data_IF_105198390201
#
_entry.id   IF_105198390201
#
_cell.length_a   1.000
_cell.length_b   1.000
_cell.length_c   1.000
_cell.angle_alpha   90.00
_cell.angle_beta   90.00
_cell.angle_gamma   90.00
#
_symmetry.space_group_name_H-M   'P 1'
#
loop_
_entity.id
_entity.type
_entity.pdbx_description
1 polymer ?
#
# COMPACT_ATOMS: atom_id res chain seq x y z
N UNK A 1 -4.43 -16.84 -5.68
CA UNK A 1 -3.74 -17.47 -4.60
C UNK A 1 -4.24 -17.09 -2.83
N UNK A 2 -4.62 -17.87 -2.03
CA UNK A 2 -4.64 -18.05 -1.25
C UNK A 2 -3.56 -18.47 -0.13
N UNK A 3 -2.79 -19.45 -0.83
CA UNK A 3 -1.64 -20.33 -0.24
C UNK A 3 -0.52 -20.79 -0.60
N UNK A 4 0.45 -20.64 -0.43
CA UNK A 4 2.22 -20.52 -1.35
C UNK A 4 2.75 -21.67 -2.05
N UNK A 5 1.81 -22.59 -2.01
CA UNK A 5 1.77 -24.11 -2.45
C UNK A 5 1.14 -23.64 -3.90
N UNK A 6 0.01 -22.55 -3.84
CA UNK A 6 -0.77 -22.60 -5.35
C UNK A 6 0.50 -21.55 -6.28
N UNK A 7 1.37 -21.24 -6.27
CA UNK A 7 2.43 -20.52 -6.71
C UNK A 7 3.10 -21.84 -7.74
N UNK A 8 3.55 -22.46 -7.53
CA UNK A 8 4.27 -23.87 -8.03
C UNK A 8 3.26 -24.59 -9.36
N UNK A 9 1.84 -24.29 -9.35
CA UNK A 9 0.95 -24.56 -10.24
C UNK A 9 0.85 -23.10 -11.80
N UNK A 10 1.35 -22.27 -11.45
CA UNK A 10 1.76 -21.05 -11.84
C UNK A 10 2.54 -20.98 -12.56
N UNK A 11 3.88 -21.74 -12.75
CA UNK A 11 4.86 -21.93 -13.93
C UNK A 11 4.24 -22.88 -15.25
N UNK A 12 3.32 -24.02 -14.67
CA UNK A 12 2.27 -24.11 -15.98
C UNK A 12 1.67 -23.68 -16.99
N UNK A 13 1.18 -22.47 -16.00
CA UNK A 13 -0.02 -21.26 -17.20
C UNK A 13 1.43 -20.47 -18.16
N UNK A 14 -0.01 -20.23 -19.17
CA UNK A 14 0.58 -19.37 -20.06
C UNK A 14 1.17 -17.91 -19.72
N UNK A 15 2.32 -17.19 -20.96
CA UNK A 15 2.79 -16.07 -20.85
C UNK A 15 2.05 -15.04 -20.39
N UNK A 16 0.74 -14.58 -20.34
CA UNK A 16 -0.14 -13.83 -20.09
C UNK A 16 -0.89 -14.04 -18.72
N UNK A 17 -0.70 -13.05 -18.02
CA UNK A 17 -0.57 -13.58 -16.44
C UNK A 17 -1.20 -11.75 -16.00
N UNK A 18 -2.07 -11.40 -15.35
CA UNK A 18 -2.82 -10.41 -14.49
C UNK A 18 -2.56 -10.50 -12.96
N UNK A 19 -1.60 -10.14 -12.64
CA UNK A 19 -1.57 -10.00 -11.46
C UNK A 19 -2.76 -9.45 -10.40
N UNK A 20 -3.69 -9.64 -10.29
CA UNK A 20 -4.18 -8.67 -9.42
C UNK A 20 -4.58 -8.59 -8.02
N UNK A 21 -4.23 -7.62 -7.04
CA UNK A 21 -4.85 -7.41 -5.76
C UNK A 21 -6.37 -7.02 -5.75
N UNK A 22 -6.66 -5.72 -4.81
CA UNK A 22 -8.20 -5.49 -5.06
C UNK A 22 -8.92 -5.17 -6.29
N UNK A 23 -8.23 -4.54 -7.39
CA UNK A 23 -8.62 -4.35 -8.19
C UNK A 23 -9.67 -2.94 -8.70
N UNK A 24 -8.54 -2.25 -7.40
CA UNK A 24 -8.94 -0.89 -6.92
C UNK A 24 -8.30 0.50 -7.80
N UNK A 25 -7.26 0.21 -8.75
CA UNK A 25 -6.91 1.34 -9.79
C UNK A 25 -6.95 0.50 -11.02
N UNK A 26 -7.63 -0.01 -11.68
CA UNK A 26 -7.73 -0.86 -12.88
C UNK A 26 -8.80 -0.36 -13.35
N UNK A 27 -8.69 -0.29 -15.01
CA UNK A 27 -10.11 -0.41 -16.14
C UNK A 27 -10.05 -0.96 -16.80
N UNK A 28 -10.33 -2.45 -17.16
CA UNK A 28 -10.58 -3.48 -17.79
C UNK A 28 -11.71 -2.57 -18.88
N UNK A 29 -11.14 -2.88 -20.08
CA UNK A 29 -11.87 -2.35 -21.22
C UNK A 29 -12.46 -3.11 -21.94
N UNK A 30 -12.05 -4.51 -22.09
CA UNK A 30 -12.28 -5.88 -22.98
C UNK A 30 -11.94 -7.02 -22.22
N UNK A 31 -12.29 -7.93 -22.15
CA UNK A 31 -12.13 -9.22 -21.79
C UNK A 31 -10.26 -9.56 -21.88
N UNK A 32 -10.04 -10.49 -20.90
CA UNK A 32 -8.46 -10.69 -20.75
C UNK A 32 -8.45 -12.04 -20.72
N UNK A 33 -7.60 -12.10 -22.40
CA UNK A 33 -6.76 -13.01 -22.64
C UNK A 33 -5.85 -13.48 -21.90
N UNK A 34 -6.29 -14.33 -20.66
CA UNK A 34 -5.08 -14.94 -20.04
C UNK A 34 -5.49 -15.12 -18.81
N UNK A 35 -4.57 -15.71 -17.44
CA UNK A 35 -4.94 -16.17 -16.55
C UNK A 35 -4.86 -14.89 -15.38
N UNK A 36 -5.97 -14.53 -14.93
CA UNK A 36 -6.07 -13.72 -13.46
C UNK A 36 -5.51 -14.77 -12.46
N UNK A 37 -4.69 -13.89 -11.74
CA UNK A 37 -4.36 -14.15 -10.41
C UNK A 37 -4.46 -13.36 -9.37
N UNK A 38 -5.69 -13.46 -8.94
CA UNK A 38 -5.79 -12.59 -7.76
C UNK A 38 -5.06 -13.13 -6.38
N UNK A 39 -4.46 -12.41 -6.29
CA UNK A 39 -3.86 -12.43 -4.60
C UNK A 39 -4.69 -12.18 -3.65
N UNK A 40 -4.49 -13.30 -2.90
CA UNK A 40 -5.42 -13.51 -1.75
C UNK A 40 -5.18 -13.90 -0.32
N UNK A 41 -3.67 -13.99 0.12
CA UNK A 41 -2.47 -13.84 0.80
C UNK A 41 -3.39 -13.20 1.99
N UNK A 42 -3.76 -13.99 3.18
CA UNK A 42 -3.76 -13.94 4.71
C UNK A 42 -2.89 -14.18 6.00
N UNK A 43 -2.53 -12.57 6.64
CA UNK A 43 -2.23 -12.77 7.82
C UNK A 43 -0.74 -11.62 8.10
N UNK A 44 -1.01 -11.39 9.61
CA UNK A 44 -0.55 -10.02 9.76
C UNK A 44 -0.09 -10.74 11.16
N UNK A 45 1.78 -10.21 11.38
CA UNK A 45 2.27 -11.12 11.98
C UNK A 45 3.84 -9.74 12.23
N UNK A 46 3.32 -9.96 14.05
CA UNK A 46 4.61 -9.16 14.24
C UNK A 46 5.64 -10.02 14.87
N UNK A 47 7.15 -9.55 13.79
CA UNK A 47 7.94 -10.64 13.28
C UNK A 47 9.14 -10.38 14.52
N UNK A 48 9.09 -8.47 15.29
CA UNK A 48 10.45 -8.26 15.78
C UNK A 48 9.75 -7.09 16.33
N UNK A 49 10.32 -7.03 17.58
CA UNK A 49 9.95 -5.17 18.29
C UNK A 49 11.18 -4.78 18.86
N UNK A 50 11.71 -3.73 18.85
CA UNK A 50 12.96 -2.93 19.63
C UNK A 50 12.50 -1.76 20.48
N UNK A 51 12.97 -1.12 21.58
CA UNK A 51 12.59 0.16 22.01
C UNK A 51 11.55 1.41 21.57
N UNK A 52 11.70 1.07 19.98
CA UNK A 52 11.18 2.42 19.37
C UNK A 52 10.26 1.99 18.29
N UNK A 53 10.40 0.88 17.69
CA UNK A 53 9.80 0.41 16.74
C UNK A 53 9.26 -1.27 16.73
N UNK A 54 7.92 -1.35 15.87
CA UNK A 54 7.64 -2.87 15.89
C UNK A 54 7.69 -3.15 13.99
N UNK A 55 7.79 -4.14 14.05
CA UNK A 55 8.49 -4.87 12.24
C UNK A 55 6.74 -6.07 12.68
N UNK A 56 6.23 -5.27 11.30
CA UNK A 56 4.67 -5.97 11.19
C UNK A 56 4.84 -6.69 9.60
N UNK A 57 4.91 -7.92 9.50
CA UNK A 57 4.82 -8.96 8.64
C UNK A 57 3.18 -8.68 8.01
N UNK A 58 3.11 -8.32 6.56
CA UNK A 58 1.70 -8.33 6.37
C UNK A 58 1.37 -8.92 4.91
N UNK A 59 0.64 -9.69 4.49
CA UNK A 59 0.68 -10.98 3.70
C UNK A 59 -0.41 -10.05 2.57
N UNK A 60 0.08 -10.35 1.36
CA UNK A 60 -0.12 -9.41 -0.20
C UNK A 60 -1.93 -9.36 -0.65
N UNK A 61 -2.60 -10.34 0.50
CA UNK A 61 -4.12 -10.24 0.28
C UNK A 61 -4.34 -9.57 1.05
N UNK A 62 -4.14 -8.64 2.44
CA UNK A 62 -4.47 -8.15 3.33
C UNK A 62 -5.13 -7.06 3.06
N UNK A 63 -6.48 -6.39 2.84
CA UNK A 63 -6.96 -5.00 2.63
C UNK A 63 -5.67 -3.94 3.24
N UNK A 64 -5.70 -3.23 2.70
CA UNK A 64 -4.82 -1.64 3.11
C UNK A 64 -5.28 -1.19 4.52
N UNK A 65 -6.77 -0.53 4.38
CA UNK A 65 -6.77 0.34 5.43
C UNK A 65 -7.53 -0.63 6.35
N UNK A 66 -7.64 -1.71 6.42
CA UNK A 66 -7.99 -2.92 7.21
C UNK A 66 -6.61 -2.60 8.35
N UNK A 67 -5.30 -3.06 8.03
CA UNK A 67 -4.15 -3.12 8.34
C UNK A 67 -3.71 -1.89 9.01
N UNK A 68 -4.33 -0.50 8.59
CA UNK A 68 -4.30 0.95 8.76
C UNK A 68 -5.17 0.81 10.65
N UNK A 69 -6.10 0.38 10.33
CA UNK A 69 -6.88 0.88 11.35
C UNK A 69 -6.22 -0.39 12.51
N UNK A 70 -5.70 -1.94 12.31
CA UNK A 70 -4.96 -2.76 13.05
C UNK A 70 -3.78 -1.99 13.52
N UNK A 71 -3.29 -1.21 12.98
CA UNK A 71 -1.86 -0.28 13.38
C UNK A 71 -1.99 0.32 14.50
N UNK A 72 -3.82 1.40 13.74
CA UNK A 72 -3.61 2.52 14.75
C UNK A 72 -4.28 1.76 16.30
N UNK A 73 -5.17 0.22 16.41
CA UNK A 73 -5.62 -0.47 17.42
C UNK A 73 -4.35 -0.01 18.47
N UNK A 74 -3.39 -1.03 17.67
CA UNK A 74 -1.95 -1.50 18.91
C UNK A 74 -0.89 0.06 19.12
N UNK A 75 -1.90 0.80 18.70
CA UNK A 75 -0.57 2.71 19.02
C UNK A 75 0.74 2.20 18.11
N UNK A 76 1.09 1.62 16.86
CA UNK A 76 1.70 1.66 15.78
C UNK A 76 1.70 2.27 14.92
N UNK A 77 2.52 3.82 14.92
CA UNK A 77 2.38 4.93 14.21
C UNK A 77 3.24 5.02 13.01
N UNK A 78 2.84 5.63 12.12
CA UNK A 78 3.60 5.89 10.69
C UNK A 78 2.63 5.57 9.47
N UNK A 79 1.97 4.86 9.43
CA UNK A 79 0.58 4.95 8.52
C UNK A 79 -0.58 5.43 8.74
N UNK A 80 -0.96 6.08 9.71
CA UNK A 80 -2.15 6.54 10.13
C UNK A 80 -2.83 7.79 8.68
N UNK A 81 -1.68 8.82 8.04
CA UNK A 81 -2.30 9.41 7.06
C UNK A 81 -2.27 8.62 5.67
N UNK A 82 -2.43 7.26 5.71
CA UNK A 82 -2.52 6.76 4.27
C UNK A 82 -3.56 5.90 4.83
N UNK A 83 -4.86 6.23 5.60
CA UNK A 83 -5.92 5.56 5.71
C UNK A 83 -6.69 5.65 4.45
N UNK A 84 -7.52 5.14 4.63
CA UNK A 84 -8.57 4.95 3.49
C UNK A 84 -7.99 5.04 1.99
N UNK A 85 -6.89 4.61 2.06
CA UNK A 85 -6.29 3.99 0.41
C UNK A 85 -6.28 2.96 0.00
N UNK A 86 -7.39 2.56 -0.92
CA UNK A 86 -8.12 1.40 -1.89
C UNK A 86 -7.24 0.44 -2.05
N UNK A 87 -7.33 -0.53 -2.18
CA UNK A 87 -6.23 -1.84 -2.65
C UNK A 87 -6.06 -2.92 -1.66
N UNK A 88 -4.81 -3.63 -1.58
CA UNK A 88 -4.26 -4.66 -1.21
C UNK A 88 -2.89 -4.08 -0.71
N UNK A 89 -2.25 -5.17 0.44
CA UNK A 89 -0.48 -4.94 0.85
C UNK A 89 -0.09 -5.41 -0.43
N UNK A 90 -0.13 -6.09 -1.28
CA UNK A 90 0.77 -6.16 -2.34
C UNK A 90 0.86 -5.50 -3.13
N UNK A 91 -0.10 -4.19 -3.88
CA UNK A 91 0.05 -3.68 -4.39
C UNK A 91 0.57 -2.32 -3.83
N UNK A 92 0.95 -2.11 -2.57
CA UNK A 92 1.36 -0.93 -2.20
C UNK A 92 2.82 -0.39 -2.40
N UNK A 93 3.63 -1.38 -2.67
CA UNK A 93 4.92 -0.87 -3.43
C UNK A 93 5.16 -0.86 -4.64
N UNK A 94 4.27 -1.01 -5.77
CA UNK A 94 4.16 -1.09 -7.10
C UNK A 94 4.59 0.57 -7.13
N UNK A 95 3.60 1.30 -6.59
CA UNK A 95 3.68 2.63 -6.88
C UNK A 95 3.91 3.65 -5.44
N UNK A 96 4.85 2.89 -4.76
CA UNK A 96 5.09 3.47 -3.39
C UNK A 96 4.13 4.55 -3.35
N UNK A 97 2.79 3.52 -2.56
CA UNK A 97 1.41 4.92 -2.03
C UNK A 97 1.91 5.57 -1.64
N UNK A 98 1.24 6.48 -1.47
CA UNK A 98 2.09 8.24 -0.80
C UNK A 98 0.00 8.77 -1.05
N UNK A 99 0.31 9.38 0.62
CA UNK A 99 -0.86 10.50 0.49
C UNK A 99 -0.36 11.35 1.88
N UNK A 100 -1.49 12.97 1.66
CA UNK A 100 -1.21 14.06 2.63
C UNK A 100 0.75 13.73 3.63
N UNK A 101 1.38 13.84 2.83
CA UNK A 101 2.70 14.09 3.22
C UNK A 101 3.99 12.61 3.46
N UNK A 102 2.94 11.71 3.49
CA UNK A 102 3.91 10.49 4.09
C UNK A 102 3.80 9.51 2.30
N UNK A 103 4.91 8.66 2.35
CA UNK A 103 4.48 7.59 1.68
C UNK A 103 5.23 6.34 2.26
N UNK A 104 4.69 5.18 1.22
CA UNK A 104 5.14 3.82 1.64
C UNK A 104 6.66 3.57 2.20
N UNK A 105 7.18 4.06 1.32
CA UNK A 105 8.82 4.26 1.38
C UNK A 105 9.20 4.86 3.15
N UNK A 106 8.97 5.55 3.17
CA UNK A 106 9.16 6.09 4.52
C UNK A 106 8.63 5.00 6.13
N UNK A 107 7.82 4.25 5.80
CA UNK A 107 7.62 3.21 6.56
C UNK A 107 7.83 1.67 6.21
N UNK A 108 8.88 1.21 5.01
CA UNK A 108 9.01 -0.01 4.67
C UNK A 108 10.12 -0.50 4.97
N UNK A 109 10.36 -1.60 5.33
CA UNK A 109 11.45 -2.04 5.75
C UNK A 109 11.82 -3.42 4.35
N UNK A 110 11.31 -4.26 4.45
CA UNK A 110 11.52 -5.08 3.19
C UNK A 110 10.35 -5.66 2.39
N UNK A 111 9.98 -6.77 1.19
CA UNK A 111 9.10 -7.52 0.80
C UNK A 111 9.59 -8.99 0.60
N UNK A 112 8.48 -9.49 0.46
CA UNK A 112 9.23 -11.04 -0.17
C UNK A 112 8.35 -10.97 -1.36
N UNK A 113 8.80 -11.69 -2.47
CA UNK A 113 7.92 -12.02 -3.91
C UNK A 113 8.78 -13.20 -4.32
N UNK A 114 8.05 -14.00 -4.74
CA UNK A 114 7.72 -14.76 -5.77
C UNK A 114 8.32 -14.66 -7.07
N UNK A 115 9.40 -15.22 -7.29
CA UNK A 115 10.43 -14.88 -8.79
C UNK A 115 9.47 -16.15 -9.67
N UNK A 116 8.94 -15.21 -10.47
CA UNK A 116 8.11 -16.20 -11.27
C UNK A 116 8.74 -17.14 -12.62
N UNK A 117 10.32 -16.94 -12.72
CA UNK A 117 11.40 -17.64 -13.87
C UNK A 117 12.30 -18.87 -12.85
N UNK A 118 12.18 -18.23 -12.16
CA UNK A 118 12.71 -19.03 -10.94
C UNK A 118 12.27 -19.67 -10.02
N UNK A 119 10.99 -19.39 -9.77
CA UNK A 119 9.98 -20.58 -8.91
C UNK A 119 10.99 -20.32 -7.42
N UNK A 120 11.29 -19.37 -6.96
CA UNK A 120 11.55 -18.85 -5.82
C UNK A 120 11.78 -17.54 -5.17
N UNK A 121 11.12 -18.22 -3.79
CA UNK A 121 11.23 -16.34 -3.01
C UNK A 121 12.37 -15.54 -3.07
N UNK A 122 11.98 -14.41 -3.17
CA UNK A 122 13.56 -13.04 -2.99
C UNK A 122 12.70 -12.29 -2.02
N UNK A 123 13.52 -11.78 -1.20
CA UNK A 123 13.33 -10.76 -0.85
C UNK A 123 14.10 -9.62 -1.28
N UNK A 124 13.24 -8.22 -1.34
CA UNK A 124 13.86 -7.37 -1.51
C UNK A 124 14.43 -5.86 -0.34
N UNK A 125 15.03 -5.32 -0.21
CA UNK A 125 14.79 -3.98 0.66
C UNK A 125 14.73 -2.99 0.05
N UNK A 126 14.70 -1.65 0.67
CA UNK A 126 13.89 -0.61 0.76
C UNK A 126 14.97 -0.39 -0.84
N UNK A 127 16.17 -0.16 -0.98
CA UNK A 127 17.29 0.42 -2.13
C UNK A 127 17.18 -0.32 -3.23
N UNK A 128 16.75 -1.87 -3.23
CA UNK A 128 16.30 -2.80 -4.20
C UNK A 128 15.10 -2.56 -4.80
N UNK A 129 14.02 -1.99 -3.96
CA UNK A 129 12.81 -1.68 -4.38
C UNK A 129 12.90 0.15 -5.34
N UNK A 130 13.81 0.43 -5.03
CA UNK A 130 14.28 1.76 -5.97
C UNK A 130 12.78 2.33 -6.09
N UNK A 131 12.22 3.41 -5.16
CA UNK A 131 11.07 3.51 -4.55
C UNK A 131 11.23 5.51 -4.99
N UNK A 132 10.18 5.83 -5.85
CA UNK A 132 10.37 6.90 -6.43
C UNK A 132 8.75 7.86 -5.87
N UNK A 133 8.46 8.83 -6.63
CA UNK A 133 7.43 10.00 -6.65
C UNK A 133 6.59 8.12 -7.34
N UNK A 134 5.01 7.51 -7.27
CA UNK A 134 4.92 6.51 -7.45
C UNK A 134 5.33 5.59 -8.53
N UNK A 135 6.65 5.41 -8.15
CA UNK A 135 7.11 4.35 -9.12
C UNK A 135 8.21 3.31 -7.82
N UNK A 136 8.67 2.35 -8.87
CA UNK A 136 9.34 1.07 -8.14
C UNK A 136 9.77 0.10 -9.12
N UNK A 137 10.81 -0.83 -8.64
CA UNK A 137 11.75 -1.53 -9.36
C UNK A 137 10.24 -2.53 -10.19
N UNK A 138 9.14 -2.62 -9.64
CA UNK A 138 8.40 -3.91 -9.92
C UNK A 138 7.50 -2.72 -11.10
N UNK A 139 7.65 -1.53 -11.22
CA UNK A 139 6.32 -0.81 -12.26
C UNK A 139 7.08 -0.99 -13.95
N UNK A 140 9.00 -0.91 -13.58
CA UNK A 140 9.71 -0.21 -14.52
C UNK A 140 10.54 -1.96 -14.55
N UNK A 141 11.84 -1.77 -13.78
CA UNK A 141 12.86 -3.04 -14.86
C UNK A 141 12.28 -4.44 -14.43
N UNK A 142 11.54 -4.58 -13.18
CA UNK A 142 11.47 -5.68 -12.89
C UNK A 142 9.57 -6.20 -12.96
N UNK A 143 8.80 -5.26 -14.08
CA UNK A 143 7.63 -5.44 -14.46
C UNK A 143 7.37 -6.62 -14.51
N UNK A 144 6.19 -7.25 -14.20
CA UNK A 144 5.49 -8.69 -14.45
C UNK A 144 6.28 -9.91 -14.10
N UNK A 145 7.52 -9.52 -13.70
CA UNK A 145 8.84 -10.61 -13.12
C UNK A 145 8.40 -11.18 -11.85
N UNK A 146 7.54 -10.62 -10.79
CA UNK A 146 7.49 -10.90 -9.21
C UNK A 146 6.03 -10.83 -8.88
N UNK A 147 5.69 -11.83 -8.16
CA UNK A 147 4.49 -11.91 -7.65
C UNK A 147 4.87 -10.93 -5.99
N UNK A 148 4.35 -10.07 -5.40
CA UNK A 148 4.77 -9.97 -3.86
C UNK A 148 3.85 -10.77 -3.01
N UNK A 149 4.48 -11.16 -2.01
CA UNK A 149 3.80 -12.08 -1.20
C UNK A 149 3.01 -11.98 0.19
N UNK A 150 3.99 -10.82 1.07
CA UNK A 150 4.42 -9.70 1.83
C UNK A 150 5.23 -8.47 1.68
N UNK A 151 4.64 -7.99 2.59
CA UNK A 151 5.83 -6.61 3.19
C UNK A 151 5.56 -6.59 4.29
N UNK A 152 6.93 -6.06 4.94
CA UNK A 152 7.14 -5.85 6.06
C UNK A 152 7.56 -4.60 6.36
N UNK A 153 6.39 -4.02 7.73
CA UNK A 153 6.42 -2.34 8.30
C UNK A 153 7.40 -2.47 9.07
N UNK A 154 8.20 -1.31 9.25
CA UNK A 154 8.72 -0.80 10.42
C UNK A 154 7.89 0.21 10.57
N UNK A 155 7.31 0.09 11.95
CA UNK A 155 6.50 1.00 12.28
C UNK A 155 6.52 2.25 13.99
N UNK A 156 6.54 2.67 13.84
CA UNK A 156 6.90 3.35 15.20
C UNK A 156 5.96 2.96 16.63
N UNK A 157 6.54 3.00 17.59
CA UNK A 157 6.22 3.05 19.01
C UNK A 157 5.80 4.41 19.85
N UNK A 158 6.65 5.21 19.06
CA UNK A 158 6.13 6.48 19.31
C UNK A 158 4.94 7.16 18.67
N UNK A 159 3.76 8.18 19.20
CA UNK A 159 2.98 8.74 18.87
C UNK A 159 2.92 10.57 18.12
N UNK A 160 4.64 10.41 17.66
CA UNK A 160 4.54 11.40 17.03
C UNK A 160 3.96 11.76 15.62
N UNK A 161 3.41 12.69 15.02
CA UNK A 161 2.49 12.31 13.83
C UNK A 161 2.78 12.98 12.91
N UNK A 162 2.70 13.39 12.05
CA UNK A 162 2.87 14.10 10.60
C UNK A 162 1.60 14.74 10.26
N UNK A 163 1.31 16.17 10.80
CA UNK A 163 0.22 17.33 10.33
C UNK A 163 0.38 18.10 9.73
N UNK A 164 1.62 17.96 8.74
CA UNK A 164 1.95 19.26 7.86
C UNK A 164 1.40 19.67 6.89
N UNK A 165 0.55 18.88 6.25
CA UNK A 165 -0.45 18.57 5.20
C UNK A 165 -1.34 19.41 5.52
N UNK A 166 -1.80 20.67 5.30
CA UNK A 166 -2.90 21.84 5.61
C UNK A 166 -3.85 21.49 5.89
N UNK A 167 -5.06 20.79 5.26
CA UNK A 167 -6.20 19.59 4.94
C UNK A 167 -5.95 19.11 6.40
N UNK A 168 -5.27 18.71 6.45
CA UNK A 168 -5.56 17.67 8.15
C UNK A 168 -5.77 18.57 9.09
N UNK A 169 -4.74 19.53 9.46
CA UNK A 169 -4.64 20.64 10.50
C UNK A 169 -5.85 21.59 10.75
N UNK A 170 -6.68 21.67 9.47
CA UNK A 170 -8.11 22.38 9.29
C UNK A 170 -9.11 21.32 9.65
N UNK A 171 -9.08 20.45 9.06
CA UNK A 171 -9.94 18.88 9.73
C UNK A 171 -9.89 19.02 11.20
N UNK A 172 -8.82 18.95 11.68
CA UNK A 172 -8.36 18.48 13.24
C UNK A 172 -8.96 19.84 14.53
N UNK A 173 -8.82 21.33 13.39
CA UNK A 173 -9.32 22.18 14.10
C UNK A 173 -10.76 22.50 14.24
N UNK A 174 -10.96 21.71 12.85
CA UNK A 174 -13.19 21.75 13.06
C UNK A 174 -13.33 20.97 13.83
N UNK A 175 -12.69 19.83 14.01
CA UNK A 175 -13.08 18.59 15.25
C UNK A 175 -12.94 18.81 16.80
N UNK A 176 -12.32 20.20 16.87
CA UNK A 176 -12.17 20.58 18.57
C UNK A 176 -10.68 19.76 18.72
N UNK A 177 -10.15 19.09 17.85
CA UNK A 177 -8.19 18.47 18.37
C UNK A 177 -7.31 19.41 18.42
N UNK A 178 -6.65 19.33 19.89
CA UNK A 178 -5.53 20.12 19.63
C UNK A 178 -4.26 19.69 20.22
N UNK A 179 -4.00 18.59 20.65
CA UNK A 179 -3.13 17.45 20.64
C UNK A 179 -3.46 16.48 20.01
N UNK A 180 -3.53 16.05 18.41
CA UNK A 180 -3.90 14.96 17.66
C UNK A 180 -2.74 13.68 18.05
N UNK A 181 -3.40 12.35 18.17
CA UNK A 181 -2.82 11.21 18.28
C UNK A 181 -2.73 10.61 16.93
N UNK A 182 -2.30 9.38 16.62
CA UNK A 182 -2.32 8.74 15.22
C UNK A 182 -3.91 8.32 14.86
N UNK A 183 -4.51 8.26 15.98
CA UNK A 183 -6.13 7.71 15.46
C UNK A 183 -6.67 9.08 15.00
N UNK A 184 -6.67 10.24 15.56
CA UNK A 184 -7.36 11.36 15.21
C UNK A 184 -6.94 12.09 13.96
N UNK A 185 -5.73 12.00 13.36
CA UNK A 185 -4.97 12.43 12.20
C UNK A 185 -5.75 10.81 11.77
N UNK A 186 -5.59 9.77 11.76
CA UNK A 186 -6.60 8.56 10.85
C UNK A 186 -7.87 9.13 10.17
N UNK A 187 -8.13 9.73 11.56
CA UNK A 187 -10.25 10.32 11.54
C UNK A 187 -10.46 11.09 10.61
N UNK A 188 -9.24 12.13 10.91
CA UNK A 188 -9.30 13.50 9.50
C UNK A 188 -8.98 13.09 8.20
N UNK A 189 -7.57 12.12 7.74
CA UNK A 189 -7.48 11.76 6.52
C UNK A 189 -9.14 11.15 5.99
N UNK A 190 -9.67 10.44 7.06
CA UNK A 190 -11.11 9.10 6.32
C UNK A 190 -11.91 10.70 5.71
N UNK A 191 -12.29 11.39 7.23
CA UNK A 191 -13.30 12.01 6.69
C UNK A 191 -12.80 13.58 5.73
N UNK A 192 -11.36 13.51 5.13
CA UNK A 192 -11.29 14.67 3.72
C UNK A 192 -10.90 13.45 2.84
N UNK A 193 -11.14 12.44 2.84
CA UNK A 193 -10.71 11.22 1.97
C UNK A 193 -12.63 11.21 1.36
N UNK A 194 -13.58 10.71 2.26
CA UNK A 194 -14.59 10.73 2.01
C UNK A 194 -15.66 11.72 1.51
N UNK A 195 -15.22 13.03 1.92
CA UNK A 195 -15.78 14.20 1.49
C UNK A 195 -15.70 14.58 -0.64
N UNK A 196 -14.48 13.81 -0.68
CA UNK A 196 -13.69 14.29 -2.07
C UNK A 196 -14.18 12.98 -2.85
N UNK A 197 -13.64 11.79 -2.41
CA UNK A 197 -13.97 10.57 -3.46
C UNK A 197 -15.38 9.99 -3.02
N UNK A 198 -16.17 9.48 -4.39
CA UNK A 198 -17.15 8.42 -3.90
C UNK A 198 -17.12 7.51 -3.47
N UNK A 199 -17.69 6.25 -3.08
CA UNK A 199 -17.47 5.08 -2.11
C UNK A 199 -17.77 4.45 -2.66
N UNK A 200 -16.57 3.04 -3.31
CA UNK A 200 -16.43 2.51 -4.66
C UNK A 200 -17.60 1.62 -4.42
N UNK A 201 -18.41 1.24 -3.35
CA UNK A 201 -19.13 0.08 -3.54
C UNK A 201 -20.91 0.98 -3.62
N UNK A 202 -20.86 2.11 -3.91
CA UNK A 202 -22.01 2.50 -4.60
C UNK A 202 -22.00 3.18 -5.82
N UNK A 203 -20.71 4.03 -6.29
CA UNK A 203 -20.30 4.22 -7.13
C UNK A 203 -18.55 3.81 -7.65
N UNK A 204 -18.63 2.85 -8.52
CA UNK A 204 -17.28 2.35 -8.97
C UNK A 204 -16.49 3.22 -9.53
N UNK A 205 -14.73 3.39 -8.92
CA UNK A 205 -14.11 4.28 -9.41
C UNK A 205 -12.74 3.39 -9.29
N UNK A 206 -11.87 4.28 -10.33
CA UNK A 206 -10.33 3.37 -10.00
C UNK A 206 -9.40 4.37 -9.01
N UNK A 207 -10.31 5.03 -8.47
CA UNK A 207 -8.96 6.47 -7.93
C UNK A 207 -8.43 7.02 -8.50
N UNK A 208 -7.28 7.50 -7.38
CA UNK A 208 -6.20 8.52 -8.75
C UNK A 208 -5.32 7.65 -9.79
N UNK A 209 -6.18 7.52 -10.85
CA UNK A 209 -5.92 6.49 -11.92
C UNK A 209 -3.83 7.46 -12.54
N UNK A 210 -3.99 8.72 -12.60
CA UNK A 210 -3.37 9.15 -13.21
C UNK A 210 -1.86 9.96 -12.55
N UNK A 211 -1.31 10.53 -12.79
CA UNK A 211 0.28 10.37 -11.88
C UNK A 211 0.01 12.00 -12.05
N UNK A 212 -0.21 12.91 -11.33
CA UNK A 212 0.66 14.34 -11.37
C UNK A 212 2.31 14.59 -12.05
N UNK A 213 2.29 15.11 -12.83
CA UNK A 213 3.60 15.61 -13.76
C UNK A 213 4.16 16.07 -12.17
N UNK A 214 5.44 16.27 -12.45
CA UNK A 214 6.37 16.86 -12.28
C UNK A 214 7.06 18.31 -13.49
N UNK A 215 6.64 19.46 -13.02
CA UNK A 215 6.78 20.46 -13.63
C UNK A 215 8.09 21.64 -13.47
N UNK A 216 8.78 22.01 -14.40
CA UNK A 216 9.66 23.15 -13.72
C UNK A 216 8.87 24.56 -12.80
N UNK A 217 9.69 25.01 -12.04
CA UNK A 217 8.66 25.71 -11.16
C UNK A 217 8.38 27.31 -11.74
N UNK A 218 9.07 27.30 -12.75
CA UNK A 218 8.39 28.40 -13.79
C UNK A 218 7.54 27.77 -14.38
N UNK A 219 6.58 27.25 -14.01
CA UNK A 219 5.64 27.01 -15.03
C UNK A 219 4.16 26.39 -13.83
N UNK A 220 3.90 26.88 -12.86
CA UNK A 220 3.48 26.92 -11.29
C UNK A 220 2.68 27.70 -11.25
#
# INVERSE_FOLDING_TARGET
IGQLSQLNKLAAFATNRLILGGGSNILLTKDYEGIVVHNNLKGIELIKEDDTSVYVKVAAGEVWHDFVMHAIDKAWAGVENLSLIPGRIGASPMQNIGAYGVELKDVFYELEAWDIDKEQVVTFDRNECQFGYRESVFKNTLKNQFIILSVTFRLSKSSEVNVSYGAIQDVLTSMGVISPGIKEVSDAVIAIRSSKLPNPKEIGNAGSFFKNPVVPLNLV
#
